data_IF_349949128347
#
_entry.id   IF_349949128347
#
_cell.length_a   1.000
_cell.length_b   1.000
_cell.length_c   1.000
_cell.angle_alpha   90.00
_cell.angle_beta   90.00
_cell.angle_gamma   90.00
#
_symmetry.space_group_name_H-M   'P 1'
#
loop_
_entity.id
_entity.type
_entity.pdbx_description
1 polymer ?
#
# COMPACT_ATOMS: atom_id res chain seq x y z
N UNK A 1 -2.17 -23.01 0.58
CA UNK A 1 -1.17 -22.65 1.72
C UNK A 1 -2.00 -21.33 2.22
N UNK A 2 -1.34 -21.89 3.72
CA UNK A 2 -1.78 -20.32 4.55
C UNK A 2 -0.81 -19.01 3.72
N UNK A 3 -1.06 -18.08 4.38
CA UNK A 3 -0.40 -16.96 3.75
C UNK A 3 0.46 -16.45 5.23
N UNK A 4 1.43 -16.00 4.88
CA UNK A 4 2.26 -15.09 5.97
C UNK A 4 1.86 -13.54 5.75
N UNK A 5 1.18 -13.50 7.54
CA UNK A 5 0.74 -11.86 7.61
C UNK A 5 1.79 -11.35 7.79
N UNK A 6 2.04 -10.27 7.83
CA UNK A 6 2.41 -8.60 8.27
C UNK A 6 0.85 -7.71 8.92
N UNK A 7 0.94 -7.93 10.20
CA UNK A 7 0.29 -7.69 11.20
C UNK A 7 0.11 -6.34 11.68
N UNK A 8 -0.98 -5.43 11.91
CA UNK A 8 -0.52 -4.40 12.29
C UNK A 8 -1.68 -4.49 13.74
N UNK A 9 -1.06 -4.75 14.66
CA UNK A 9 -1.65 -4.56 16.38
C UNK A 9 -1.96 -3.69 16.51
N UNK A 10 -1.05 -2.47 16.59
CA UNK A 10 -1.47 -1.00 17.32
C UNK A 10 -1.20 0.14 15.95
N UNK A 11 -2.21 0.55 16.30
CA UNK A 11 -1.61 2.00 14.81
C UNK A 11 -3.36 2.61 14.40
N UNK A 12 -3.14 3.31 13.54
CA UNK A 12 -4.10 3.72 13.10
C UNK A 12 -4.28 2.80 11.41
N UNK A 13 -5.62 3.04 10.81
CA UNK A 13 -5.93 2.40 9.54
C UNK A 13 -4.35 2.72 8.75
N UNK A 14 -3.64 1.83 7.60
CA UNK A 14 -2.63 2.63 6.48
C UNK A 14 -3.12 3.66 5.73
N UNK A 15 -2.37 4.46 5.63
CA UNK A 15 -2.53 5.07 4.27
C UNK A 15 -1.98 4.65 3.00
N UNK A 16 -3.06 4.18 2.02
CA UNK A 16 -2.58 3.99 0.66
C UNK A 16 -2.70 5.04 -0.49
N UNK A 17 -1.16 5.05 -0.79
CA UNK A 17 -0.80 5.69 -1.73
C UNK A 17 -0.56 5.57 -3.41
N UNK A 18 -1.07 6.19 -4.14
CA UNK A 18 -0.90 5.62 -5.44
C UNK A 18 0.46 5.52 -6.04
N UNK A 19 0.96 5.12 -6.44
CA UNK A 19 2.13 4.70 -6.84
C UNK A 19 2.89 5.65 -7.98
N UNK A 20 3.57 6.67 -7.38
CA UNK A 20 3.86 7.13 -8.37
C UNK A 20 4.71 7.18 -9.56
N UNK A 21 5.70 6.09 -9.42
CA UNK A 21 6.51 5.29 -10.32
C UNK A 21 5.90 3.95 -11.02
N UNK A 22 5.00 4.53 -12.30
CA UNK A 22 4.75 3.80 -13.67
C UNK A 22 5.64 2.35 -13.72
N UNK A 23 6.84 1.89 -13.12
CA UNK A 23 7.01 0.69 -13.94
C UNK A 23 6.81 -0.52 -12.71
N UNK A 24 5.79 -0.21 -11.76
CA UNK A 24 5.16 -1.44 -11.25
C UNK A 24 3.82 -2.12 -11.58
N UNK A 25 3.26 -1.04 -12.31
CA UNK A 25 2.54 -1.12 -13.36
C UNK A 25 2.58 -2.22 -14.45
N UNK A 26 3.64 -2.00 -14.54
CA UNK A 26 4.08 -2.61 -16.02
C UNK A 26 4.61 -4.17 -15.79
N UNK A 27 4.95 -4.32 -14.31
CA UNK A 27 5.53 -5.68 -13.86
C UNK A 27 4.47 -6.77 -13.88
N UNK A 28 3.18 -5.93 -13.18
CA UNK A 28 1.77 -6.37 -12.80
C UNK A 28 0.77 -6.07 -13.76
N UNK A 29 1.03 -6.78 -15.04
CA UNK A 29 0.23 -6.88 -16.00
C UNK A 29 -0.77 -8.40 -16.02
N UNK A 30 -2.00 -8.28 -15.57
CA UNK A 30 -3.01 -9.39 -15.50
C UNK A 30 -4.50 -9.37 -16.22
N UNK A 31 -4.88 -10.60 -15.91
CA UNK A 31 -6.14 -10.46 -16.46
C UNK A 31 -7.73 -9.73 -16.12
N UNK A 32 -7.16 -9.03 -14.55
CA UNK A 32 -7.61 -7.91 -14.21
C UNK A 32 -6.69 -7.17 -13.83
N UNK A 33 -8.08 -6.17 -13.91
CA UNK A 33 -7.12 -4.50 -13.53
C UNK A 33 -7.05 -4.49 -11.84
N UNK A 34 -5.72 -3.93 -11.99
CA UNK A 34 -5.17 -4.17 -10.23
C UNK A 34 -4.19 -2.88 -10.15
N UNK A 35 -4.61 -2.51 -9.21
CA UNK A 35 -3.77 -1.08 -8.23
C UNK A 35 -2.62 -1.35 -7.66
N UNK A 36 -1.77 -0.93 -8.01
CA UNK A 36 -0.46 -1.10 -6.95
C UNK A 36 -0.54 -0.08 -6.27
N UNK A 37 -0.83 -0.14 -4.88
CA UNK A 37 -0.29 1.18 -3.81
C UNK A 37 0.56 1.35 -3.43
N UNK A 38 1.16 1.94 -2.74
CA UNK A 38 2.51 2.43 -1.40
C UNK A 38 2.05 2.47 -0.67
N UNK A 39 1.87 1.38 0.69
CA UNK A 39 1.94 1.62 2.01
C UNK A 39 2.82 1.92 2.77
N UNK A 40 3.25 2.84 3.77
CA UNK A 40 4.66 3.07 4.46
C UNK A 40 4.10 2.91 6.26
N UNK A 41 4.84 1.85 6.36
CA UNK A 41 4.43 1.51 8.00
C UNK A 41 5.65 1.47 9.52
N UNK A 42 5.55 1.97 10.23
CA UNK A 42 7.03 2.47 11.64
C UNK A 42 6.97 0.49 11.95
N UNK A 43 7.74 0.22 11.80
CA UNK A 43 8.40 -1.18 12.94
C UNK A 43 9.61 -1.07 13.37
N UNK A 44 9.72 -1.91 15.13
CA UNK A 44 10.76 -2.40 15.54
C UNK A 44 11.40 -3.96 15.23
N UNK A 45 10.63 -4.53 14.27
CA UNK A 45 11.09 -5.84 14.12
C UNK A 45 11.06 -5.90 12.50
N UNK A 46 11.93 -4.94 11.87
CA UNK A 46 11.67 -4.75 10.10
C UNK A 46 12.59 -6.15 9.21
N UNK A 47 13.73 -6.59 10.01
CA UNK A 47 14.71 -7.43 9.74
C UNK A 47 13.97 -9.13 9.71
N UNK A 48 13.78 -9.19 11.11
CA UNK A 48 12.49 -10.75 11.29
C UNK A 48 11.14 -10.37 10.02
N UNK A 49 10.52 -8.97 9.58
CA UNK A 49 9.34 -8.81 8.83
C UNK A 49 9.71 -9.38 7.34
N UNK A 50 11.49 -9.05 7.12
CA UNK A 50 11.77 -8.96 5.69
C UNK A 50 12.18 -10.67 5.60
N UNK A 51 12.69 -11.33 6.63
CA UNK A 51 13.47 -12.99 6.19
C UNK A 51 11.98 -13.69 6.08
N UNK A 52 11.17 -13.09 7.08
CA UNK A 52 9.91 -14.43 6.99
C UNK A 52 8.91 -14.16 5.90
N UNK A 53 8.97 -13.29 5.19
CA UNK A 53 8.13 -12.76 3.96
C UNK A 53 9.37 -13.35 2.67
N UNK A 54 9.82 -13.44 2.80
CA UNK A 54 11.25 -13.86 1.70
C UNK A 54 11.72 -15.10 1.70
N UNK A 55 11.20 -15.80 2.58
CA UNK A 55 10.88 -17.54 2.82
C UNK A 55 9.58 -17.83 2.67
N UNK A 56 8.38 -16.85 3.24
CA UNK A 56 7.40 -17.06 2.42
C UNK A 56 6.95 -17.38 0.84
N UNK A 57 7.48 -16.72 0.30
CA UNK A 57 7.80 -16.34 -1.39
C UNK A 57 8.00 -17.22 -1.55
N UNK A 58 9.82 -17.84 -1.68
CA UNK A 58 10.42 -18.88 -1.70
C UNK A 58 9.62 -19.99 -1.95
N UNK A 59 8.86 -20.19 -0.76
CA UNK A 59 8.17 -21.26 -0.23
C UNK A 59 6.82 -21.41 -1.22
N UNK A 60 6.54 -20.41 -2.23
CA UNK A 60 5.14 -19.76 -3.22
C UNK A 60 3.93 -19.96 -2.37
N UNK A 61 4.40 -19.32 -1.10
CA UNK A 61 3.08 -18.59 0.08
C UNK A 61 2.67 -17.36 -0.55
N UNK A 62 1.64 -16.81 -0.54
CA UNK A 62 1.62 -15.20 -0.34
C UNK A 62 1.83 -14.57 0.52
N UNK A 63 2.03 -13.45 0.66
CA UNK A 63 2.66 -12.20 2.12
C UNK A 63 1.09 -11.54 2.14
N UNK A 64 0.67 -11.15 2.70
CA UNK A 64 -0.52 -10.23 2.99
C UNK A 64 -0.34 -9.40 3.89
N UNK A 65 -0.92 -7.98 4.16
CA UNK A 65 -0.64 -7.04 5.00
C UNK A 65 -1.69 -7.14 5.83
N UNK A 66 -2.25 -7.38 7.16
CA UNK A 66 -3.28 -7.61 7.74
C UNK A 66 -3.92 -5.99 8.83
N UNK A 67 -4.81 -5.16 8.78
CA UNK A 67 -4.94 -4.17 9.25
C UNK A 67 -6.02 -4.04 9.79
N UNK A 68 -6.59 -3.12 10.63
CA UNK A 68 -7.93 -2.55 11.22
C UNK A 68 -8.42 -1.43 10.08
N UNK A 69 -9.68 -1.60 9.71
CA UNK A 69 -10.16 -0.62 8.80
C UNK A 69 -10.60 0.43 9.69
N UNK A 70 -11.09 1.72 9.67
CA UNK A 70 -11.70 2.26 10.54
C UNK A 70 -13.31 2.43 11.35
N UNK A 71 -13.67 1.37 10.76
CA UNK A 71 -14.83 0.74 12.01
C UNK A 71 -14.17 -0.50 12.58
N UNK A 72 -12.74 -0.63 12.53
CA UNK A 72 -12.04 -1.13 13.31
C UNK A 72 -12.23 -2.92 12.91
N UNK A 73 -12.12 -3.41 11.79
CA UNK A 73 -12.52 -4.71 11.28
C UNK A 73 -11.45 -4.74 10.36
N UNK A 74 -11.13 -5.96 10.64
CA UNK A 74 -9.65 -6.47 10.08
C UNK A 74 -10.03 -6.91 8.30
N UNK A 75 -9.11 -6.22 7.37
CA UNK A 75 -8.71 -6.12 6.21
C UNK A 75 -7.88 -6.55 5.63
N UNK A 76 -7.68 -7.25 5.05
CA UNK A 76 -6.25 -8.04 4.36
C UNK A 76 -5.91 -7.86 2.79
N UNK A 77 -4.86 -7.29 2.69
CA UNK A 77 -3.99 -6.49 0.99
C UNK A 77 -3.01 -7.31 0.89
N UNK A 78 -3.00 -7.62 -0.40
CA UNK A 78 -1.79 -8.95 -0.83
C UNK A 78 -0.25 -8.01 -1.22
N UNK A 79 0.37 -8.37 -0.82
CA UNK A 79 2.04 -7.82 -0.55
C UNK A 79 2.52 -8.22 -2.30
N UNK A 80 3.10 -7.14 -3.26
CA UNK A 80 3.48 -7.87 -3.79
C UNK A 80 4.89 -7.51 -4.08
N UNK A 81 5.37 -6.56 -3.47
CA UNK A 81 7.12 -6.02 -2.84
C UNK A 81 7.14 -5.26 -1.53
N UNK A 82 8.45 -5.35 -0.92
CA UNK A 82 8.32 -4.62 0.25
C UNK A 82 10.20 -4.09 0.39
N UNK A 83 10.56 -3.15 1.22
CA UNK A 83 11.41 -3.04 1.36
C UNK A 83 11.67 -2.17 2.65
N UNK A 84 12.58 -2.26 3.61
CA UNK A 84 12.91 -2.01 4.79
C UNK A 84 13.88 -0.41 4.18
N UNK A 85 13.60 0.38 5.19
CA UNK A 85 14.98 1.36 5.10
C UNK A 85 14.86 2.05 6.68
N UNK A 86 15.80 2.79 6.50
CA UNK A 86 16.23 3.45 7.72
C UNK A 86 15.68 5.03 7.53
N UNK A 87 14.94 4.96 8.87
CA UNK A 87 15.43 7.13 8.57
C UNK A 87 15.51 7.89 10.17
N UNK A 88 15.94 8.69 10.36
CA UNK A 88 15.99 9.30 11.27
C UNK A 88 14.86 9.23 13.05
N UNK A 89 13.84 8.86 12.25
CA UNK A 89 13.10 8.22 13.62
C UNK A 89 13.16 6.96 13.37
N UNK A 90 13.37 6.02 12.97
CA UNK A 90 13.71 4.40 13.32
C UNK A 90 13.38 4.00 12.03
N UNK A 91 12.66 2.33 11.83
CA UNK A 91 13.06 1.83 10.89
C UNK A 91 11.51 1.85 9.90
N UNK A 92 11.48 2.09 8.49
CA UNK A 92 10.39 2.38 8.14
C UNK A 92 10.27 0.96 6.82
N UNK A 93 8.83 0.18 7.27
CA UNK A 93 8.83 -0.40 6.14
C UNK A 93 7.86 -0.29 4.88
N UNK A 94 8.63 -0.18 3.78
CA UNK A 94 7.70 0.87 2.82
C UNK A 94 7.04 -0.96 2.21
N UNK A 95 5.69 -1.12 1.84
CA UNK A 95 5.03 -2.62 1.30
C UNK A 95 4.08 -1.60 -0.25
N UNK A 96 4.33 -2.38 -1.02
CA UNK A 96 3.57 -2.35 -1.79
C UNK A 96 2.70 -3.01 -2.28
N UNK A 97 1.67 -3.00 -2.36
CA UNK A 97 -0.22 -3.69 -2.40
C UNK A 97 -0.62 -3.66 -3.24
N UNK A 98 -1.84 -4.73 -3.20
CA UNK A 98 -3.15 -4.71 -4.76
C UNK A 98 -4.00 -4.04 -4.08
N UNK A 99 -4.10 -3.23 -4.42
CA UNK A 99 -5.92 -2.76 -4.39
C UNK A 99 -6.68 -3.15 -5.83
N UNK A 100 -7.88 -3.71 -5.11
CA UNK A 100 -9.30 -3.97 -6.26
C UNK A 100 -9.56 -1.93 -6.85
N UNK A 101 -9.22 -2.31 -7.79
CA UNK A 101 -10.05 -1.06 -8.80
C UNK A 101 -11.15 -0.03 -8.49
N UNK A 102 -11.95 -0.39 -7.81
CA UNK A 102 -13.41 -0.36 -6.52
C UNK A 102 -12.80 0.35 -5.72
N UNK A 103 -11.85 -0.10 -4.94
CA UNK A 103 -11.24 0.97 -3.92
C UNK A 103 -10.63 2.38 -3.89
N UNK A 104 -10.17 2.69 -5.28
CA UNK A 104 -10.08 3.85 -5.70
C UNK A 104 -10.84 5.12 -5.17
N UNK A 105 -11.57 4.96 -4.84
CA UNK A 105 -12.65 5.95 -3.88
C UNK A 105 -11.90 6.64 -2.97
N UNK A 106 -10.08 6.59 -2.78
CA UNK A 106 -9.65 7.79 -2.45
C UNK A 106 -9.94 9.05 -2.47
N UNK A 107 -10.77 9.59 -1.80
CA UNK A 107 -11.34 11.41 -1.80
C UNK A 107 -9.81 12.31 -2.32
N UNK A 108 -9.93 12.34 -3.83
CA UNK A 108 -9.13 13.22 -4.19
C UNK A 108 -10.08 14.43 -3.37
N UNK A 109 -9.36 15.32 -2.68
CA UNK A 109 -9.60 16.47 -2.45
C UNK A 109 -9.51 17.32 -3.57
N UNK A 110 -10.43 17.40 -4.39
CA UNK A 110 -10.79 18.49 -5.49
C UNK A 110 -10.59 19.77 -4.44
N UNK A 111 -9.37 20.63 -4.17
CA UNK A 111 -9.21 21.71 -4.19
C UNK A 111 -9.86 22.02 -5.63
N UNK A 112 -10.83 22.28 -5.90
CA UNK A 112 -11.31 23.11 -6.98
C UNK A 112 -11.25 24.91 -6.52
N UNK A 113 -9.81 24.60 -6.22
CA UNK A 113 -9.54 26.45 -6.68
C UNK A 113 -9.40 26.92 -7.96
N UNK A 114 -9.93 27.39 -8.61
CA UNK A 114 -9.92 28.41 -9.72
C UNK A 114 -11.14 28.77 -10.11
N UNK A 115 -11.79 29.88 -9.36
CA UNK A 115 -12.64 30.73 -9.75
C UNK A 115 -12.37 31.30 -11.06
N UNK A 116 -13.15 30.12 -12.55
CA UNK A 116 -13.14 30.44 -13.31
C UNK A 116 -13.93 32.04 -13.72
N UNK A 117 -13.12 33.47 -13.94
CA UNK A 117 -13.12 33.95 -14.06
C UNK A 117 -14.29 34.71 -15.43
N UNK A 118 -15.08 34.69 -16.14
CA UNK A 118 -15.61 34.92 -16.96
C UNK A 118 -15.67 36.03 -17.92
N UNK A 119 -14.38 37.35 -17.58
CA UNK A 119 -14.50 38.27 -18.01
C UNK A 119 -13.11 38.53 -18.90
N UNK A 120 -12.06 37.85 -19.00
CA UNK A 120 -11.39 37.74 -20.03
C UNK A 120 -11.52 37.59 -21.16
N UNK A 121 -11.30 38.61 -22.49
CA UNK A 121 -11.98 38.22 -23.65
C UNK A 121 -10.68 38.50 -24.53
N UNK A 122 -10.25 37.09 -25.66
CA UNK A 122 -9.06 36.77 -26.20
C UNK A 122 -8.26 37.57 -27.03
#
# INVERSE_FOLDING_TARGET
MEPELITIIEGPTPEFMPNPQGWMQSVYEGPQEIDVALCQLRTGNGEDIVERCLHAWDEGRPVRLDYPDDLRLRRQVDVVALRLTQIDEGELLLLWVTLPWEMEDIEEEDEAGDDFDPDIPF
#
